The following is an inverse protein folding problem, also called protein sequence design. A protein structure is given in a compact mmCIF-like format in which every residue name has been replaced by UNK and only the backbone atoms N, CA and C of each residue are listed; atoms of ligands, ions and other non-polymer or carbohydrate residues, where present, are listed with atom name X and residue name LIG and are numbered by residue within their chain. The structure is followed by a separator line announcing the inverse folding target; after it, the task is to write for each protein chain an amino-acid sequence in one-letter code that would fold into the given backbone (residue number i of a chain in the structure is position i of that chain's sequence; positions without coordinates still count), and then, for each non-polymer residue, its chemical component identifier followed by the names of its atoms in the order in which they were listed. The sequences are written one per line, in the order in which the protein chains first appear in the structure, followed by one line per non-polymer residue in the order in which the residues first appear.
data_IF_986532306365
#
_entry.id   IF_986532306365
#
_cell.length_a   1.000
_cell.length_b   1.000
_cell.length_c   1.000
_cell.angle_alpha   90.00
_cell.angle_beta   90.00
_cell.angle_gamma   90.00
#
_symmetry.space_group_name_H-M   'P 1'
#
loop_
_entity.id
_entity.type
_entity.pdbx_description
1 polymer ?
#
# COMPACT_ATOMS: atom_id res chain seq x y z
N UNK A 1 -3.70 -8.01 -1.24
CA UNK A 1 -4.89 -8.48 -0.41
C UNK A 1 -5.88 -7.10 -0.22
N UNK A 2 -5.50 -6.22 0.37
CA UNK A 2 -6.54 -5.03 0.78
C UNK A 2 -6.93 -4.37 -0.95
N UNK A 3 -6.19 -3.96 -1.74
CA UNK A 3 -6.58 -3.47 -3.41
C UNK A 3 -7.31 -4.67 -3.73
N UNK A 4 -7.29 -6.19 -3.49
CA UNK A 4 -8.14 -6.90 -4.29
C UNK A 4 -9.50 -7.14 -3.41
N UNK A 5 -9.66 -6.54 -2.68
CA UNK A 5 -10.71 -7.07 -1.78
C UNK A 5 -11.89 -5.13 -2.01
N UNK A 6 -11.12 -4.13 -2.41
CA UNK A 6 -11.41 -3.34 -2.44
C UNK A 6 -11.95 -3.47 -4.31
N UNK A 7 -10.83 -3.93 -4.72
CA UNK A 7 -11.51 -3.90 -6.27
C UNK A 7 -12.88 -4.99 -6.45
N UNK A 8 -12.89 -5.76 -5.95
CA UNK A 8 -14.17 -6.96 -5.71
C UNK A 8 -15.64 -6.06 -5.56
N UNK A 9 -15.14 -5.55 -4.12
CA UNK A 9 -16.52 -5.12 -3.37
C UNK A 9 -16.79 -4.14 -3.63
N UNK A 10 -15.71 -2.78 -4.17
CA UNK A 10 -16.27 -1.20 -4.30
C UNK A 10 -16.11 -0.97 -5.38
N UNK A 11 -15.04 -1.62 -6.20
CA UNK A 11 -14.75 -1.29 -7.73
C UNK A 11 -15.75 -1.96 -8.70
N UNK A 12 -16.45 -2.98 -7.93
CA UNK A 12 -17.19 -4.22 -9.44
C UNK A 12 -16.61 -4.78 -9.75
N UNK A 13 -14.88 -4.91 -9.72
CA UNK A 13 -14.19 -6.00 -10.87
C UNK A 13 -14.22 -7.28 -10.19
N UNK A 14 -15.35 -7.67 -10.15
CA UNK A 14 -15.72 -9.40 -9.96
C UNK A 14 -14.28 -10.60 -10.14
N UNK A 15 -13.86 -11.05 -9.68
CA UNK A 15 -12.70 -11.64 -9.54
C UNK A 15 -11.16 -11.33 -9.97
N UNK A 16 -11.52 -9.63 -9.56
CA UNK A 16 -9.93 -9.44 -9.70
C UNK A 16 -8.83 -9.80 -8.32
N UNK A 17 -7.67 -10.37 -8.39
CA UNK A 17 -7.02 -11.04 -8.26
C UNK A 17 -5.50 -10.28 -8.25
N UNK A 18 -4.39 -10.90 -7.12
CA UNK A 18 -2.99 -11.20 -7.44
C UNK A 18 -2.44 -12.24 -8.59
N UNK A 19 -1.81 -11.88 -9.77
CA UNK A 19 -1.19 -12.96 -9.96
C UNK A 19 -0.51 -14.35 -9.42
N UNK A 20 0.05 -13.46 -8.27
CA UNK A 20 0.06 -14.70 -7.17
C UNK A 20 -0.53 -15.43 -6.93
N UNK A 21 -2.22 -15.39 -7.02
CA UNK A 21 -2.41 -16.32 -6.03
C UNK A 21 -3.64 -17.14 -7.37
N UNK A 22 -3.35 -16.53 -8.60
CA UNK A 22 -4.43 -16.46 -9.88
C UNK A 22 -3.72 -16.22 -10.99
N UNK A 23 -3.05 -16.84 -12.27
CA UNK A 23 -2.42 -16.37 -12.82
C UNK A 23 -4.02 -16.15 -13.51
N UNK A 24 -4.99 -16.70 -13.60
CA UNK A 24 -6.20 -16.89 -15.12
C UNK A 24 -7.05 -15.70 -14.34
N UNK A 25 -7.03 -14.81 -13.30
CA UNK A 25 -7.93 -13.91 -12.88
C UNK A 25 -8.12 -12.64 -14.22
N UNK A 26 -9.08 -12.68 -14.21
CA UNK A 26 -9.80 -11.33 -15.63
C UNK A 26 -9.08 -9.71 -15.02
N UNK A 27 -9.04 -10.11 -14.19
CA UNK A 27 -8.70 -8.31 -13.05
C UNK A 27 -7.44 -8.62 -12.34
N UNK A 28 -6.08 -8.71 -12.76
CA UNK A 28 -4.72 -8.34 -11.97
C UNK A 28 -4.51 -7.40 -11.65
N UNK A 29 -5.02 -6.72 -10.02
CA UNK A 29 -4.92 -5.35 -10.09
C UNK A 29 -3.25 -5.65 -9.36
N UNK A 30 -3.28 -6.53 -8.84
CA UNK A 30 -1.59 -6.49 -8.11
C UNK A 30 -1.19 -7.85 -9.19
N UNK A 31 0.73 -7.12 -9.88
CA UNK A 31 1.10 -8.22 -10.84
C UNK A 31 2.79 -7.93 -10.79
N UNK A 32 3.17 -8.86 -11.84
CA UNK A 32 4.88 -8.07 -11.83
C UNK A 32 4.97 -6.23 -11.99
N UNK A 33 6.03 -6.10 -11.87
CA UNK A 33 6.84 -4.75 -12.15
C UNK A 33 6.65 -4.58 -13.16
N UNK A 34 6.07 -3.23 -13.83
CA UNK A 34 6.18 -3.01 -15.55
C UNK A 34 7.52 -3.26 -15.99
N UNK A 35 7.23 -3.43 -17.14
CA UNK A 35 8.63 -3.93 -17.79
C UNK A 35 9.07 -5.56 -17.52
N UNK A 36 8.35 -6.56 -16.43
CA UNK A 36 9.12 -7.55 -16.20
C UNK A 36 7.75 -8.85 -16.35
N UNK A 37 7.92 -9.56 -16.61
CA UNK A 37 7.60 -11.25 -17.34
C UNK A 37 7.79 -12.25 -16.35
N UNK A 38 7.24 -13.54 -16.41
CA UNK A 38 7.30 -14.67 -16.42
C UNK A 38 8.83 -15.15 -17.08
N UNK A 39 9.17 -14.46 -18.14
CA UNK A 39 10.59 -14.84 -18.61
C UNK A 39 11.90 -14.28 -18.41
N UNK A 40 11.70 -13.77 -17.19
CA UNK A 40 12.06 -12.85 -16.41
C UNK A 40 12.95 -13.61 -14.99
N UNK A 41 14.03 -14.41 -14.77
CA UNK A 41 14.06 -15.28 -13.51
C UNK A 41 13.79 -14.21 -12.25
N UNK A 42 12.98 -14.82 -11.37
CA UNK A 42 12.50 -14.37 -9.84
C UNK A 42 13.69 -13.64 -9.49
N UNK A 43 14.43 -13.87 -9.61
CA UNK A 43 15.56 -13.20 -9.27
C UNK A 43 15.91 -11.80 -9.16
N UNK A 44 15.62 -11.30 -10.82
CA UNK A 44 15.16 -10.24 -11.19
C UNK A 44 14.22 -9.12 -11.24
N UNK A 45 13.11 -9.96 -10.67
CA UNK A 45 11.78 -9.45 -10.47
C UNK A 45 11.96 -8.71 -9.15
N UNK A 46 12.81 -9.03 -7.47
CA UNK A 46 12.58 -8.69 -6.82
C UNK A 46 13.62 -7.54 -6.37
N UNK A 47 12.38 -6.21 -6.01
CA UNK A 47 12.47 -5.12 -5.20
C UNK A 47 12.90 -5.69 -3.43
N UNK A 48 14.86 -5.33 -3.49
CA UNK A 48 15.06 -5.11 -2.04
C UNK A 48 15.87 -4.43 -1.75
N UNK A 49 15.44 -3.41 -0.90
CA UNK A 49 16.69 -2.49 -0.24
C UNK A 49 15.59 -1.55 0.07
N UNK A 50 16.62 -0.04 0.58
CA UNK A 50 15.78 1.16 0.79
C UNK A 50 14.98 1.92 0.05
N UNK A 51 14.19 2.21 -0.51
CA UNK A 51 13.58 2.83 -1.44
C UNK A 51 12.68 3.75 -0.92
N UNK A 52 12.84 5.05 -1.86
CA UNK A 52 12.41 6.39 -1.13
C UNK A 52 10.49 5.91 -1.85
N UNK A 53 9.79 6.61 -1.01
CA UNK A 53 8.64 6.77 -0.96
C UNK A 53 7.96 8.46 -0.85
N UNK A 54 7.25 9.20 -1.63
CA UNK A 54 6.22 10.28 -1.72
C UNK A 54 5.07 10.58 -1.40
N UNK A 55 5.02 11.06 -0.31
CA UNK A 55 3.77 10.76 0.80
C UNK A 55 2.56 11.98 -0.03
N UNK A 56 1.11 11.43 -0.35
CA UNK A 56 0.42 12.52 -0.32
C UNK A 56 -0.17 13.26 0.74
N UNK A 57 -0.17 14.64 0.74
CA UNK A 57 -0.85 15.04 1.45
C UNK A 57 -1.96 14.92 2.06
N UNK A 58 -2.37 15.17 3.29
CA UNK A 58 -3.79 15.01 3.94
C UNK A 58 -4.08 13.59 3.83
N UNK A 59 -3.04 12.58 4.25
CA UNK A 59 -3.42 11.43 4.38
C UNK A 59 -3.28 10.74 5.97
N UNK A 60 -3.22 9.34 6.31
CA UNK A 60 -2.82 9.04 7.15
C UNK A 60 -1.17 8.48 7.29
N UNK A 61 -0.82 8.73 5.79
CA UNK A 61 0.73 8.26 6.22
C UNK A 61 1.35 9.70 6.78
N UNK A 62 1.22 11.37 5.77
CA UNK A 62 1.60 12.24 6.24
C UNK A 62 1.16 12.64 8.32
N UNK A 63 0.13 12.18 8.38
CA UNK A 63 -0.22 12.06 10.37
C UNK A 63 0.86 11.50 10.59
N UNK A 64 1.29 10.03 10.75
CA UNK A 64 2.14 9.54 11.59
C UNK A 64 3.40 9.67 10.78
N UNK A 65 3.87 10.15 9.52
CA UNK A 65 4.92 10.31 9.63
C UNK A 65 5.58 11.62 9.92
N UNK A 66 5.04 12.83 9.47
CA UNK A 66 5.08 14.11 9.84
C UNK A 66 6.18 14.89 8.80
N UNK A 67 5.92 14.00 7.90
CA UNK A 67 6.77 14.60 6.89
C UNK A 67 6.40 13.74 5.37
N UNK A 68 6.92 14.34 4.28
CA UNK A 68 6.30 14.18 2.62
C UNK A 68 7.20 12.80 1.94
N UNK A 69 8.76 13.26 2.59
CA UNK A 69 9.74 12.02 1.53
C UNK A 69 10.34 11.39 3.03
N UNK A 70 10.05 9.64 2.95
CA UNK A 70 10.66 9.06 3.71
C UNK A 70 11.00 7.69 2.76
N UNK A 71 11.74 6.76 3.40
CA UNK A 71 12.64 5.66 2.98
C UNK A 71 12.26 4.68 3.22
N UNK A 72 11.60 3.49 3.00
CA UNK A 72 11.35 2.29 4.22
C UNK A 72 12.39 1.21 3.04
N UNK A 73 12.26 -0.14 3.49
CA UNK A 73 12.70 -1.28 3.10
C UNK A 73 11.68 -2.02 2.87
N UNK A 74 11.88 -2.23 1.29
CA UNK A 74 11.13 -3.31 0.60
C UNK A 74 11.78 -4.93 0.37
N UNK A 75 10.97 -5.99 0.23
CA UNK A 75 11.15 -6.93 -0.22
C UNK A 75 10.08 -7.70 -0.53
N UNK A 76 9.84 -7.86 -1.99
CA UNK A 76 8.90 -7.94 -2.71
C UNK A 76 8.82 -7.88 -4.36
N UNK A 77 8.28 -8.98 -5.08
CA UNK A 77 8.22 -9.00 -6.68
C UNK A 77 7.06 -8.30 -7.51
N UNK A 78 5.41 -8.46 -6.83
CA UNK A 78 4.85 -8.18 -7.30
C UNK A 78 3.94 -6.82 -6.61
N UNK A 79 3.93 -6.10 -7.82
CA UNK A 79 3.56 -3.88 -7.66
C UNK A 79 1.94 -4.00 -8.18
N UNK A 80 1.14 -2.94 -7.05
CA UNK A 80 0.07 -2.49 -8.04
C UNK A 80 -0.01 -2.59 -9.34
N UNK A 81 -0.81 -2.82 -10.29
CA UNK A 81 -1.26 -2.82 -11.55
C UNK A 81 -1.65 -1.32 -11.89
N UNK A 82 -0.24 -0.64 -12.90
CA UNK A 82 -1.10 0.56 -12.78
C UNK A 82 -2.18 1.12 -13.85
N UNK A 83 -2.64 0.30 -14.68
CA UNK A 83 -4.18 0.05 -15.48
C UNK A 83 -5.03 0.17 -14.95
N UNK A 84 -5.07 0.23 -13.63
CA UNK A 84 -6.29 0.05 -12.05
C UNK A 84 -6.29 1.03 -11.53
N UNK A 85 -5.05 1.84 -12.05
CA UNK A 85 -5.22 3.02 -10.97
C UNK A 85 -6.35 3.98 -10.56
N UNK A 86 -6.99 4.83 -12.17
CA UNK A 86 -7.73 5.36 -12.43
C UNK A 86 -8.94 4.88 -11.77
N UNK A 87 -9.60 3.77 -12.08
CA UNK A 87 -11.01 3.02 -11.78
C UNK A 87 -10.89 2.82 -10.34
N UNK A 88 -9.56 2.63 -9.76
CA UNK A 88 -9.66 2.20 -8.28
C UNK A 88 -9.63 3.68 -7.70
N UNK A 89 -9.08 4.81 -8.14
CA UNK A 89 -9.01 6.16 -7.19
C UNK A 89 -10.40 6.54 -7.29
N UNK A 90 -11.12 6.36 -8.90
CA UNK A 90 -12.63 7.20 -9.15
C UNK A 90 -13.62 6.12 -7.57
N UNK A 91 -13.13 4.77 -7.58
CA UNK A 91 -14.34 4.40 -6.94
C UNK A 91 -13.99 4.49 -5.20
N UNK A 92 -12.96 5.37 -4.83
CA UNK A 92 -12.26 5.86 -3.51
C UNK A 92 -11.20 5.52 -2.24
N UNK A 93 -10.38 4.61 -3.65
CA UNK A 93 -9.01 4.25 -2.52
C UNK A 93 -8.13 5.66 -2.83
N UNK A 94 -7.38 5.83 -1.93
CA UNK A 94 -6.45 7.08 -1.77
C UNK A 94 -5.17 6.07 -2.08
N UNK A 95 -4.08 6.58 -2.97
CA UNK A 95 -2.75 5.94 -3.64
C UNK A 95 -2.02 7.41 -2.85
N UNK A 96 -1.89 6.68 -1.46
CA UNK A 96 -1.44 7.81 -0.09
C UNK A 96 0.36 8.10 -0.12
N UNK A 97 1.13 6.92 -0.97
CA UNK A 97 2.50 7.09 -1.20
C UNK A 97 2.63 6.29 -2.62
N UNK A 98 3.87 7.02 -2.73
CA UNK A 98 4.15 6.60 -4.27
C UNK A 98 5.81 6.23 -4.80
N UNK A 99 6.37 6.10 -5.51
CA UNK A 99 7.76 6.43 -6.06
C UNK A 99 7.91 7.47 -6.26
N UNK A 100 9.21 8.34 -6.19
CA UNK A 100 9.04 10.19 -6.47
C UNK A 100 9.35 10.16 -8.26
N UNK A 101 9.28 9.22 -8.68
CA UNK A 101 8.53 9.13 -10.65
C UNK A 101 7.27 9.09 -10.90
N UNK A 102 6.40 9.18 -9.78
CA UNK A 102 5.05 8.47 -9.47
C UNK A 102 5.05 7.26 -9.93
N UNK A 103 5.44 6.22 -10.48
CA UNK A 103 5.46 4.86 -11.29
C UNK A 103 4.84 3.75 -10.75
N UNK A 104 5.10 3.88 -9.64
CA UNK A 104 5.20 2.40 -8.17
C UNK A 104 3.98 3.29 -7.09
N UNK A 105 3.13 2.26 -6.79
CA UNK A 105 2.53 2.61 -5.43
C UNK A 105 2.77 1.81 -4.27
N UNK A 106 3.27 2.87 -4.00
CA UNK A 106 4.04 2.10 -2.51
C UNK A 106 2.88 1.89 -1.31
N UNK A 107 2.01 2.64 -1.20
CA UNK A 107 0.76 2.28 0.10
C UNK A 107 -0.33 2.99 -0.43
N UNK A 108 -1.27 2.11 -0.41
CA UNK A 108 -2.51 2.58 -0.21
C UNK A 108 -3.62 2.72 0.87
N UNK A 109 -4.88 3.48 0.93
CA UNK A 109 -5.15 3.95 2.06
C UNK A 109 -6.82 4.38 1.98
N UNK A 110 -8.22 3.98 2.69
CA UNK A 110 -9.13 5.10 2.65
C UNK A 110 -9.21 5.91 3.85
N UNK A 111 -9.00 7.19 3.00
CA UNK A 111 -8.43 8.55 3.96
C UNK A 111 -10.01 8.81 4.74
N UNK A 112 -11.17 8.55 4.56
CA UNK A 112 -11.81 9.02 5.34
C UNK A 112 -12.64 7.73 5.93
N UNK A 113 -11.48 6.79 6.93
CA UNK A 113 -11.67 5.75 7.81
C UNK A 113 -10.49 6.57 8.94
N UNK A 114 -10.81 6.28 10.01
CA UNK A 114 -10.23 6.69 11.29
C UNK A 114 -8.00 6.28 10.93
N UNK A 115 -8.28 5.28 10.60
CA UNK A 115 -6.85 4.20 10.37
C UNK A 115 -7.05 3.34 9.32
N UNK A 116 -7.23 3.35 8.17
CA UNK A 116 -6.86 1.76 7.38
C UNK A 116 -5.89 2.22 6.18
N UNK A 117 -4.81 1.44 6.14
CA UNK A 117 -3.39 1.88 5.33
C UNK A 117 -2.50 0.44 4.85
N UNK A 118 -2.88 0.26 3.66
CA UNK A 118 -1.77 -0.69 3.43
C UNK A 118 -0.30 -0.37 3.10
N UNK A 119 0.83 -0.77 3.60
CA UNK A 119 1.89 -0.58 2.62
C UNK A 119 2.61 -2.06 2.38
N UNK A 120 3.63 -1.89 0.87
CA UNK A 120 4.16 -2.57 0.43
C UNK A 120 6.19 -2.92 1.18
N UNK A 121 6.20 -2.09 1.93
CA UNK A 121 7.56 -1.98 2.58
C UNK A 121 7.26 -2.93 3.76
N UNK A 122 8.33 -3.23 4.75
CA UNK A 122 8.52 -3.77 5.89
C UNK A 122 8.92 -2.80 7.11
N UNK A 123 7.64 -2.23 7.49
CA UNK A 123 7.87 -0.88 8.84
C UNK A 123 8.52 -1.59 9.90
N UNK A 124 7.94 -2.70 9.95
CA UNK A 124 8.56 -3.65 11.30
C UNK A 124 10.88 -3.23 11.00
N UNK A 125 11.06 -3.26 10.52
CA UNK A 125 12.80 -3.70 10.03
C UNK A 125 13.20 -1.90 10.61
N UNK A 126 12.15 -1.17 10.60
CA UNK A 126 12.82 0.40 11.02
C UNK A 126 12.34 0.71 12.58
N UNK A 127 11.38 -0.45 12.99
CA UNK A 127 11.10 -0.01 14.56
C UNK A 127 12.46 -0.46 15.78
N UNK A 128 11.69 0.10 16.65
CA UNK A 128 12.95 0.26 17.76
C UNK A 128 11.97 0.17 19.29
N UNK A 129 12.60 -0.33 20.28
CA UNK A 129 11.90 0.17 21.49
C UNK A 129 12.04 0.79 21.91
N UNK A 130 12.87 2.00 21.29
CA UNK A 130 12.85 3.36 22.22
C UNK A 130 11.89 4.55 21.19
N UNK A 131 11.94 4.06 19.88
CA UNK A 131 11.44 4.99 18.50
C UNK A 131 10.42 3.51 17.80
N UNK A 132 9.39 3.86 18.38
CA UNK A 132 8.33 2.44 17.79
C UNK A 132 8.20 3.26 15.69
N UNK A 133 7.94 2.80 14.78
CA UNK A 133 7.74 3.11 14.21
C UNK A 133 6.21 3.78 13.94
N UNK A 134 6.46 4.67 13.06
CA UNK A 134 5.10 5.88 12.89
C UNK A 134 3.87 5.15 12.31
N UNK A 135 3.94 4.43 11.88
CA UNK A 135 2.69 3.72 11.46
C UNK A 135 2.14 2.79 12.76
N UNK A 136 2.69 2.06 13.52
CA UNK A 136 2.52 1.26 14.68
C UNK A 136 1.93 2.12 15.37
N UNK A 137 2.43 3.01 15.87
CA UNK A 137 2.42 4.52 16.90
C UNK A 137 0.70 4.65 16.28
N UNK A 138 1.35 5.18 15.58
CA UNK A 138 -0.53 5.46 14.33
C UNK A 138 -1.36 4.82 14.66
N UNK A 139 -1.53 3.37 14.31
CA UNK A 139 -2.16 2.39 14.88
C UNK A 139 -2.97 2.11 16.00
N UNK A 140 -2.04 2.47 17.05
CA UNK A 140 -2.35 1.84 18.32
C UNK A 140 -3.30 2.85 18.98
N UNK A 141 -2.90 4.03 18.50
CA UNK A 141 -2.98 5.38 19.08
C UNK A 141 -4.45 5.85 18.46
N UNK A 142 -5.00 4.97 17.23
CA UNK A 142 -5.98 5.14 16.60
C UNK A 142 -7.14 4.26 16.86
N UNK A 143 -6.49 3.29 17.28
CA UNK A 143 -7.32 1.74 18.39
C UNK A 143 -7.92 2.69 19.45
N UNK A 144 -7.14 3.64 20.09
CA UNK A 144 -6.89 3.96 21.71
C UNK A 144 -8.18 5.03 21.77
N UNK A 145 -8.35 5.73 20.39
CA UNK A 145 -9.39 6.66 20.57
C UNK A 145 -10.45 6.08 20.49
N UNK A 146 -10.56 5.22 19.06
CA UNK A 146 -12.02 4.26 18.82
C UNK A 146 -12.05 3.93 19.89
N UNK A 147 -11.60 3.56 21.16
CA UNK A 147 -12.08 2.59 21.84
C UNK A 147 -12.53 3.75 23.07
N UNK A 148 -11.82 5.33 23.37
CA UNK A 148 -12.72 6.04 23.78
C UNK A 148 -14.18 6.56 23.68
N UNK A 149 -14.27 6.75 22.36
CA UNK A 149 -15.17 7.13 21.52
C UNK A 149 -16.27 6.41 21.65
N UNK A 150 -16.22 5.17 21.60
CA UNK A 150 -17.25 4.14 22.63
C UNK A 150 -18.11 3.98 23.55
N UNK A 151 -17.22 4.72 24.70
CA UNK A 151 -17.56 4.27 25.90
C UNK A 151 -18.18 5.98 26.33
N UNK A 152 -18.39 6.87 25.71
CA UNK A 152 -18.92 7.88 25.43
C UNK A 152 -20.29 7.91 24.79
#
# INVERSE_FOLDING_TARGET
IAVIEFARRVAGLAGANSREFDETSPHKVIDFMPGQSDEIDKGGTLRLGAYPCAIKPGTVMERCYGCLNISERHRHRYEFNNDYRQVLQEAGLTLSGLSPDGRLVETVELSDMPFYLGVQFHPEFKSRPNRPHPLFKGFIGAAAQRAKDRKE
#
